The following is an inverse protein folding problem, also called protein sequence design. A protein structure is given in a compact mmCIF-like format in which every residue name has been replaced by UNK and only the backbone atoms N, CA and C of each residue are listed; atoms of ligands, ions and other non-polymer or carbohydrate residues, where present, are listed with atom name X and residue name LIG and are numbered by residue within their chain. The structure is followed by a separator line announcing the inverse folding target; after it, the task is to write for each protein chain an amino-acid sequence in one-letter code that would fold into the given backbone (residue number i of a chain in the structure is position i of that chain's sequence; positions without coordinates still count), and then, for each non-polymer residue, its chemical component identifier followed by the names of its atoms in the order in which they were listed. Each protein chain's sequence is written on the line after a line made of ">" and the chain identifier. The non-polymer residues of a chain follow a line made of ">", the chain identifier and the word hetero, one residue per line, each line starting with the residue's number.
data_IF_440605136083
#
_entry.id   IF_440605136083
#
_cell.length_a   1.000
_cell.length_b   1.000
_cell.length_c   1.000
_cell.angle_alpha   90.00
_cell.angle_beta   90.00
_cell.angle_gamma   90.00
#
_symmetry.space_group_name_H-M   'P 1'
#
loop_
_entity.id
_entity.type
_entity.pdbx_description
1 polymer ?
#
# COMPACT_ATOMS: atom_id res chain seq x y z
N UNK A 1 -9.75 20.72 -7.06
CA UNK A 1 -8.94 19.66 -5.20
C UNK A 1 -10.04 18.74 -5.41
N UNK A 2 -9.77 17.63 -5.07
CA UNK A 2 -10.39 16.74 -4.23
C UNK A 2 -10.86 16.64 -2.77
N UNK A 3 -11.97 16.19 -2.76
CA UNK A 3 -13.09 16.66 -1.38
C UNK A 3 -12.54 15.21 -0.41
N UNK A 4 -12.03 15.65 0.18
CA UNK A 4 -11.58 14.15 1.07
C UNK A 4 -12.67 13.28 1.16
N UNK A 5 -13.89 13.98 1.58
CA UNK A 5 -15.19 13.07 1.78
C UNK A 5 -15.60 11.47 0.82
N UNK A 6 -15.42 11.97 -0.27
CA UNK A 6 -15.22 11.53 -1.67
C UNK A 6 -14.40 10.29 -1.77
N UNK A 7 -13.20 10.56 -1.07
CA UNK A 7 -11.99 9.41 -1.36
C UNK A 7 -12.08 8.15 -0.67
N UNK A 8 -11.71 7.49 -0.85
CA UNK A 8 -11.66 6.05 0.11
C UNK A 8 -10.33 5.55 0.12
N UNK A 9 -9.54 5.15 1.10
CA UNK A 9 -8.31 4.42 1.29
C UNK A 9 -8.67 3.26 1.63
N UNK A 10 -7.35 2.03 0.77
CA UNK A 10 -7.56 0.99 1.17
C UNK A 10 -6.25 0.60 1.84
N UNK A 11 -6.05 -0.37 2.47
CA UNK A 11 -4.89 -0.50 3.53
C UNK A 11 -5.19 -2.34 4.17
N UNK A 12 -4.00 -2.61 4.61
CA UNK A 12 -3.83 -4.20 5.65
C UNK A 12 -4.44 -3.85 6.73
N UNK A 13 -4.05 -2.72 7.65
CA UNK A 13 -4.53 -2.43 9.07
C UNK A 13 -3.23 -2.72 9.84
N UNK A 14 -2.09 -2.73 9.61
CA UNK A 14 -0.57 -2.67 9.84
C UNK A 14 -0.06 -1.81 10.35
N UNK A 15 0.56 -2.13 12.31
CA UNK A 15 1.40 -0.95 12.79
C UNK A 15 2.84 -0.53 11.24
N UNK A 16 3.08 0.62 11.13
CA UNK A 16 3.71 1.19 10.85
C UNK A 16 3.03 2.54 9.71
N UNK A 17 3.42 2.78 8.39
CA UNK A 17 2.93 3.31 7.27
C UNK A 17 1.15 2.82 7.05
N UNK A 18 0.82 1.90 7.41
CA UNK A 18 -0.57 1.55 7.38
C UNK A 18 -1.41 2.41 8.17
N UNK A 19 -1.12 2.32 9.40
CA UNK A 19 -1.62 3.01 10.99
C UNK A 19 -1.38 4.33 10.73
N UNK A 20 -0.46 4.97 9.79
CA UNK A 20 -0.42 6.46 9.42
C UNK A 20 -1.30 7.36 8.76
N UNK A 21 -1.36 6.58 7.52
CA UNK A 21 -2.41 6.43 6.32
C UNK A 21 -3.61 6.72 6.99
N UNK A 22 -4.16 5.34 7.81
CA UNK A 22 -5.11 4.95 8.54
C UNK A 22 -6.17 6.74 9.55
N UNK A 23 -4.96 7.07 10.32
CA UNK A 23 -4.90 8.06 11.36
C UNK A 23 -5.63 9.19 10.52
N UNK A 24 -4.65 9.74 9.26
CA UNK A 24 -5.10 11.31 8.11
C UNK A 24 -5.99 10.52 7.52
N UNK A 25 -6.31 9.85 7.33
CA UNK A 25 -7.79 8.96 6.67
C UNK A 25 -8.92 9.53 7.49
N UNK A 26 -8.72 9.26 9.12
CA UNK A 26 -9.59 10.10 9.87
C UNK A 26 -9.42 11.18 10.08
N UNK A 27 -8.39 12.19 10.14
CA UNK A 27 -8.34 13.51 10.69
C UNK A 27 -8.97 14.19 9.66
N UNK A 28 -8.91 13.95 7.98
CA UNK A 28 -9.36 14.63 6.94
C UNK A 28 -10.54 14.72 6.64
N UNK A 29 -11.34 13.04 7.32
CA UNK A 29 -12.38 12.46 6.76
C UNK A 29 -13.16 11.82 5.28
N UNK A 30 -11.47 11.02 4.57
CA UNK A 30 -11.31 10.24 3.76
C UNK A 30 -12.19 8.38 4.51
N UNK A 31 -12.74 8.23 3.83
CA UNK A 31 -13.30 6.86 3.59
C UNK A 31 -12.07 5.85 4.12
N UNK A 32 -12.25 5.14 5.33
CA UNK A 32 -11.11 3.90 5.71
C UNK A 32 -11.92 2.85 5.44
N UNK A 33 -11.06 1.76 4.96
CA UNK A 33 -11.76 0.30 4.74
C UNK A 33 -9.85 -0.40 4.82
N UNK A 34 -9.89 -1.10 6.01
CA UNK A 34 -9.12 -1.90 6.59
C UNK A 34 -9.34 -3.68 5.76
N UNK A 35 -8.70 -4.21 4.87
CA UNK A 35 -8.56 -5.44 4.45
C UNK A 35 -7.95 -6.23 5.35
N UNK A 36 -8.75 -7.46 5.91
CA UNK A 36 -8.27 -8.63 6.58
C UNK A 36 -8.66 -10.08 6.61
N UNK A 37 -8.08 -10.92 7.34
CA UNK A 37 -8.67 -12.00 6.79
C UNK A 37 -8.49 -13.16 8.62
N UNK A 38 -9.41 -14.08 8.90
CA UNK A 38 -9.22 -14.62 9.79
C UNK A 38 -8.59 -14.87 10.80
N UNK A 39 -7.94 -14.01 11.84
CA UNK A 39 -6.94 -14.68 12.77
C UNK A 39 -5.93 -13.63 12.58
N UNK A 40 -5.64 -12.77 11.57
CA UNK A 40 -4.96 -11.84 11.29
C UNK A 40 -4.83 -10.56 12.60
N UNK A 41 -3.62 -10.40 13.33
CA UNK A 41 -3.45 -9.39 14.22
C UNK A 41 -3.38 -8.58 13.19
N UNK A 42 -4.50 -7.14 13.75
CA UNK A 42 -4.18 -5.72 13.30
C UNK A 42 -3.47 -4.81 13.95
N UNK A 43 -2.75 -3.53 13.67
CA UNK A 43 -2.38 -2.68 14.72
C UNK A 43 -3.86 -1.67 14.83
N UNK A 44 -4.53 -1.64 13.78
CA UNK A 44 -6.04 -0.50 13.55
C UNK A 44 -7.01 -1.71 12.58
N UNK A 45 -7.86 -1.77 14.00
CA UNK A 45 -8.85 -2.49 14.08
C UNK A 45 -10.07 -1.53 13.48
N UNK A 46 -10.05 -0.49 12.73
CA UNK A 46 -11.65 0.32 12.67
C UNK A 46 -11.31 -0.34 11.17
N UNK A 47 -12.78 -0.30 10.78
CA UNK A 47 -13.47 -0.07 9.25
C UNK A 47 -13.12 -1.69 8.45
N UNK A 48 -13.08 -2.57 9.48
CA UNK A 48 -12.17 -4.22 8.94
C UNK A 48 -13.29 -4.55 7.85
N UNK A 49 -12.55 -4.79 7.09
CA UNK A 49 -13.43 -5.96 6.32
C UNK A 49 -12.92 -7.24 6.00
N UNK A 50 -13.66 -8.28 6.53
CA UNK A 50 -12.94 -9.55 7.11
C UNK A 50 -13.19 -10.46 5.30
N UNK A 51 -11.64 -10.84 4.43
CA UNK A 51 -12.26 -11.43 3.57
C UNK A 51 -12.61 -13.00 3.49
N UNK A 52 -13.41 -13.39 3.08
CA UNK A 52 -13.68 -14.67 2.98
C UNK A 52 -13.15 -15.44 2.26
N UNK A 53 -12.56 -17.20 2.40
CA UNK A 53 -12.17 -17.30 2.17
C UNK A 53 -12.47 -17.37 0.11
N UNK A 54 -13.91 -17.37 -0.01
CA UNK A 54 -14.06 -17.27 -1.47
C UNK A 54 -13.15 -16.12 -2.26
N UNK A 55 -13.52 -14.47 -1.24
CA UNK A 55 -12.93 -13.78 -1.67
C UNK A 55 -11.30 -13.70 -1.88
N UNK A 56 -10.85 -14.13 -0.68
CA UNK A 56 -9.05 -14.68 -1.06
C UNK A 56 -8.72 -15.30 -2.32
N UNK A 57 -9.37 -16.45 -2.71
CA UNK A 57 -9.11 -16.84 -3.63
C UNK A 57 -9.41 -16.20 -4.80
N UNK A 58 -10.45 -15.38 -5.19
CA UNK A 58 -10.40 -14.89 -6.17
C UNK A 58 -8.91 -13.68 -6.35
N UNK A 59 -8.49 -13.28 -5.39
CA UNK A 59 -6.79 -12.72 -5.32
C UNK A 59 -6.14 -13.95 -5.63
N UNK A 60 -6.21 -15.11 -5.69
CA UNK A 60 -4.94 -15.92 -5.50
C UNK A 60 -3.94 -15.83 -7.05
N UNK A 61 -3.32 -15.60 -6.76
CA UNK A 61 -1.92 -15.64 -7.53
C UNK A 61 -0.99 -16.49 -7.36
N UNK A 62 -0.61 -16.93 -8.38
CA UNK A 62 0.03 -18.73 -8.25
C UNK A 62 1.28 -17.99 -7.63
N UNK A 63 1.66 -18.72 -6.48
CA UNK A 63 3.11 -18.29 -5.69
C UNK A 63 4.16 -18.48 -6.55
N UNK A 64 4.23 -19.42 -7.24
CA UNK A 64 5.54 -19.24 -8.89
C UNK A 64 5.06 -17.52 -9.13
N UNK A 65 4.36 -16.64 -9.26
CA UNK A 65 4.26 -15.58 -10.37
C UNK A 65 4.96 -14.33 -8.97
N UNK A 66 3.93 -14.99 -7.93
CA UNK A 66 4.67 -13.54 -7.14
C UNK A 66 6.52 -14.59 -6.87
N UNK A 67 6.92 -15.11 -6.59
CA UNK A 67 7.92 -15.69 -6.12
C UNK A 67 8.96 -15.15 -7.12
N UNK A 68 8.32 -15.31 -8.81
CA UNK A 68 9.49 -14.65 -9.41
C UNK A 68 9.49 -13.25 -9.34
N UNK A 69 7.95 -12.28 -9.31
CA UNK A 69 7.81 -10.98 -9.15
C UNK A 69 8.94 -10.41 -8.37
N UNK A 70 8.48 -10.83 -7.34
CA UNK A 70 9.36 -10.70 -5.83
C UNK A 70 11.10 -11.01 -5.60
N UNK A 71 11.51 -11.97 -6.29
CA UNK A 71 12.81 -12.06 -6.67
C UNK A 71 12.82 -13.47 -5.59
N UNK A 72 12.12 -14.15 -4.90
CA UNK A 72 12.24 -14.46 -3.82
C UNK A 72 11.69 -15.93 -3.51
N UNK A 73 12.46 -16.98 -2.95
CA UNK A 73 11.06 -18.25 -3.21
C UNK A 73 10.96 -17.84 -1.51
N UNK A 74 9.43 -18.48 -1.82
CA UNK A 74 8.88 -18.24 -0.43
C UNK A 74 8.39 -20.12 -0.54
N UNK A 75 8.93 -20.33 1.11
CA UNK A 75 8.32 -21.47 1.50
C UNK A 75 7.42 -21.81 2.05
N UNK A 76 6.24 -22.36 1.45
CA UNK A 76 4.90 -22.19 1.80
C UNK A 76 4.68 -21.95 3.01
N UNK A 77 3.90 -21.08 3.35
CA UNK A 77 3.42 -21.02 4.54
C UNK A 77 1.67 -20.32 4.40
N UNK A 78 0.47 -21.06 4.47
CA UNK A 78 -0.42 -20.44 4.63
C UNK A 78 -0.87 -18.94 4.78
N UNK A 79 -0.15 -18.76 5.57
CA UNK A 79 0.08 -16.84 6.45
C UNK A 79 0.26 -16.10 5.40
N UNK A 80 1.51 -16.77 4.78
CA UNK A 80 2.64 -15.82 3.52
C UNK A 80 0.94 -15.41 2.60
N UNK A 81 0.46 -16.43 2.20
CA UNK A 81 -0.67 -16.41 0.80
C UNK A 81 -1.47 -15.32 1.04
N UNK A 82 -2.23 -15.73 2.53
CA UNK A 82 -3.20 -14.98 2.88
C UNK A 82 -3.07 -13.46 3.16
N UNK A 83 -1.69 -12.84 2.94
CA UNK A 83 -1.39 -11.52 3.22
C UNK A 83 -1.26 -11.44 2.24
N UNK A 84 -0.41 -12.08 0.85
CA UNK A 84 -0.46 -11.64 -0.39
C UNK A 84 -1.55 -10.88 -0.96
N UNK A 85 -2.63 -12.22 -1.05
CA UNK A 85 -4.25 -12.29 -1.19
C UNK A 85 -4.89 -10.92 -0.79
N UNK A 86 -4.56 -10.89 0.31
CA UNK A 86 -5.34 -9.66 0.96
C UNK A 86 -4.79 -7.62 -0.10
N UNK A 87 -3.46 -7.88 0.14
CA UNK A 87 -3.11 -7.22 -0.85
C UNK A 87 -3.68 -6.75 -2.23
N UNK A 88 -3.36 -8.08 -2.71
CA UNK A 88 -4.46 -7.52 -3.89
C UNK A 88 -5.46 -7.51 -3.95
N UNK A 89 -6.39 -7.49 -2.87
CA UNK A 89 -7.61 -6.71 -2.56
C UNK A 89 -7.68 -5.46 -2.87
N UNK A 90 -6.46 -5.17 -2.05
CA UNK A 90 -6.07 -3.70 -1.48
C UNK A 90 -6.28 -3.23 -3.12
N UNK A 91 -4.96 -3.30 -3.96
CA UNK A 91 -4.39 -2.77 -5.22
C UNK A 91 -5.39 -3.27 -5.95
N UNK A 92 -6.37 -3.81 -6.19
CA UNK A 92 -7.52 -4.40 -6.93
C UNK A 92 -8.11 -2.84 -7.22
N UNK A 93 -8.93 -2.71 -5.84
CA UNK A 93 -10.20 -1.87 -5.32
C UNK A 93 -9.27 -0.34 -5.21
N UNK A 94 -7.97 -0.15 -5.17
CA UNK A 94 -7.18 1.29 -5.18
C UNK A 94 -6.88 2.01 -6.48
N UNK A 95 -7.04 3.25 -6.85
CA UNK A 95 -6.38 3.38 -8.15
C UNK A 95 -5.06 3.95 -7.98
N UNK A 96 -4.95 4.66 -7.08
CA UNK A 96 -3.43 5.08 -7.07
C UNK A 96 -2.70 4.61 -5.90
N UNK A 97 -1.90 4.45 -6.10
CA UNK A 97 -1.05 3.50 -4.36
C UNK A 97 0.23 4.30 -4.33
N UNK A 98 0.07 4.08 -2.95
CA UNK A 98 1.11 5.04 -2.42
C UNK A 98 1.75 3.76 -1.27
N UNK A 99 3.52 4.07 -1.10
CA UNK A 99 3.77 3.14 -0.59
C UNK A 99 5.06 3.81 0.51
N UNK A 100 5.18 3.14 1.75
CA UNK A 100 6.58 3.91 2.18
C UNK A 100 7.37 2.70 2.62
N UNK A 101 8.61 3.22 2.26
CA UNK A 101 9.56 1.73 2.05
C UNK A 101 11.05 2.27 2.14
N UNK A 102 11.81 0.68 1.50
CA UNK A 102 13.11 0.97 0.45
C UNK A 102 13.13 0.63 -0.68
N UNK A 103 13.81 1.13 -1.59
CA UNK A 103 13.87 0.68 -3.02
C UNK A 103 15.44 0.10 -3.04
N UNK A 104 15.48 -1.22 -3.63
CA UNK A 104 16.14 -1.35 -3.53
C UNK A 104 17.18 -1.49 -5.58
N UNK A 105 18.07 -1.81 -5.12
CA UNK A 105 19.16 -1.35 -6.54
C UNK A 105 18.28 -2.47 -8.14
N UNK A 106 17.71 -3.37 -7.60
CA UNK A 106 17.19 -3.99 -8.50
C UNK A 106 15.74 -3.13 -8.94
N UNK A 107 15.47 -2.00 -8.49
CA UNK A 107 14.20 -1.15 -8.45
C UNK A 107 12.50 -2.07 -7.67
N UNK A 108 13.19 -3.35 -7.17
CA UNK A 108 11.96 -3.58 -6.49
C UNK A 108 12.15 -2.95 -4.78
N UNK A 109 11.00 -3.11 -4.13
CA UNK A 109 10.74 -2.69 -2.79
C UNK A 109 11.01 -3.80 -1.55
N UNK A 110 11.82 -3.27 -0.74
CA UNK A 110 11.90 -4.28 0.23
C UNK A 110 10.64 -5.02 1.40
N UNK A 111 10.67 -6.50 1.37
CA UNK A 111 9.58 -7.02 2.15
C UNK A 111 8.23 -7.26 1.77
N UNK A 112 7.47 -7.57 2.00
CA UNK A 112 5.96 -7.50 1.97
C UNK A 112 5.41 -6.51 1.25
N UNK A 113 6.29 -5.45 1.45
CA UNK A 113 5.11 -4.36 0.92
C UNK A 113 5.60 -3.86 -0.51
N UNK A 114 6.75 -4.58 -1.05
CA UNK A 114 6.73 -4.82 -2.53
C UNK A 114 5.81 -5.76 -3.40
N UNK A 115 5.15 -6.55 -2.61
CA UNK A 115 4.00 -6.88 -3.47
C UNK A 115 3.04 -5.52 -3.88
N UNK A 116 2.67 -5.04 -2.98
CA UNK A 116 1.99 -4.02 -3.69
C UNK A 116 2.37 -3.10 -4.62
N UNK A 117 3.78 -2.83 -4.61
CA UNK A 117 4.68 -2.33 -5.62
C UNK A 117 4.40 -3.33 -7.14
N UNK A 118 4.62 -4.33 -7.23
CA UNK A 118 4.41 -5.47 -8.45
C UNK A 118 3.31 -5.10 -8.85
N UNK A 119 2.44 -5.60 -7.88
CA UNK A 119 1.07 -5.60 -8.57
C UNK A 119 0.18 -4.05 -8.90
N UNK A 120 1.14 -3.34 -8.18
CA UNK A 120 0.34 -1.64 -8.90
C UNK A 120 0.95 -1.57 -10.48
N UNK A 121 2.01 -1.97 -10.85
CA UNK A 121 3.24 -2.24 -11.64
C UNK A 121 2.21 -3.06 -12.91
N UNK A 122 1.83 -4.10 -12.46
CA UNK A 122 1.16 -5.48 -13.08
C UNK A 122 -0.17 -4.64 -13.75
N UNK A 123 -0.51 -4.03 -12.98
CA UNK A 123 -2.44 -3.19 -13.14
C UNK A 123 -1.81 -1.78 -13.50
N UNK A 124 -0.59 -1.55 -13.90
CA UNK A 124 -0.81 0.24 -14.67
C UNK A 124 -1.11 0.94 -14.10
N UNK A 125 -1.24 1.33 -12.27
CA UNK A 125 -1.68 1.92 -11.69
C UNK A 125 -0.52 3.38 -10.82
N UNK A 126 -1.19 4.09 -10.96
CA UNK A 126 -0.27 5.28 -10.75
C UNK A 126 0.53 4.87 -9.32
N UNK A 127 1.51 5.32 -9.75
CA UNK A 127 2.46 4.04 -8.13
C UNK A 127 3.58 5.08 -7.66
N UNK A 128 3.84 5.22 -6.07
CA UNK A 128 4.23 5.90 -5.52
C UNK A 128 5.31 5.23 -4.49
N UNK A 129 6.48 5.48 -4.17
CA UNK A 129 6.98 5.32 -3.43
C UNK A 129 8.12 6.46 -2.58
N UNK A 130 7.84 6.58 -1.68
CA UNK A 130 8.91 7.30 -0.32
C UNK A 130 9.76 6.01 0.12
N UNK A 131 11.10 6.48 -0.40
CA UNK A 131 12.08 5.71 -0.04
C UNK A 131 12.85 6.36 1.20
N UNK A 132 12.19 5.48 2.40
CA UNK A 132 13.15 6.02 3.60
C UNK A 132 14.79 6.41 3.75
N UNK A 133 15.76 5.67 3.32
CA UNK A 133 16.86 6.22 3.26
C UNK A 133 17.33 7.49 2.50
N UNK A 134 16.74 7.72 1.31
CA UNK A 134 16.63 8.75 0.33
C UNK A 134 15.96 9.98 0.70
N UNK A 135 14.94 9.90 1.59
CA UNK A 135 14.28 10.85 2.12
C UNK A 135 13.00 11.38 0.83
N UNK A 136 12.69 11.09 -0.28
CA UNK A 136 12.50 11.25 -1.06
C UNK A 136 10.95 10.41 -1.57
N UNK A 137 10.20 10.75 -2.40
CA UNK A 137 9.11 10.38 -3.24
C UNK A 137 9.43 10.37 -5.00
N UNK A 138 9.39 9.00 -5.15
CA UNK A 138 9.56 8.39 -6.22
C UNK A 138 8.11 7.56 -6.41
N UNK A 139 7.89 7.95 -8.25
CA UNK A 139 6.83 7.51 -9.06
C UNK A 139 7.22 6.86 -9.87
N UNK A 140 6.56 5.49 -10.30
CA UNK A 140 6.89 4.61 -11.43
C UNK A 140 6.67 5.17 -12.52
N UNK A 141 7.30 5.66 -13.64
CA UNK A 141 6.79 5.95 -15.00
C UNK A 141 8.38 5.78 -16.08
N UNK A 142 7.64 4.87 -17.19
CA UNK A 142 8.66 4.18 -18.37
C UNK A 142 9.75 3.22 -17.71
N UNK A 143 9.21 2.53 -16.60
CA UNK A 143 10.12 1.61 -16.34
C UNK A 143 10.57 1.96 -15.54
N UNK A 144 11.24 3.18 -14.81
CA UNK A 144 12.19 3.46 -13.77
C UNK A 144 11.37 4.40 -12.86
N UNK A 145 12.11 4.37 -11.74
CA UNK A 145 11.87 5.32 -10.68
C UNK A 145 12.23 6.62 -11.00
N UNK A 146 11.33 7.86 -11.06
CA UNK A 146 11.87 9.35 -11.11
C UNK A 146 11.23 9.76 -9.75
N UNK A 147 12.29 10.52 -9.81
CA UNK A 147 11.88 11.47 -8.27
C UNK A 147 10.25 12.59 -8.47
N UNK A 148 9.62 12.95 -7.50
CA UNK A 148 8.36 13.38 -7.87
C UNK A 148 7.85 13.56 -6.40
N UNK A 149 6.84 14.81 -6.49
CA UNK A 149 5.88 14.65 -5.51
C UNK A 149 4.25 14.70 -5.19
N UNK A 150 4.51 13.71 -5.10
CA UNK A 150 3.09 12.88 -5.67
C UNK A 150 1.64 14.03 -4.89
N UNK A 151 0.62 13.43 -5.21
CA UNK A 151 -0.64 13.81 -5.07
C UNK A 151 -1.44 12.97 -4.80
N UNK A 152 -3.07 12.98 -3.89
CA UNK A 152 -3.91 12.01 -4.01
C UNK A 152 -4.96 13.11 -5.41
N UNK A 153 -4.20 12.05 -6.60
CA UNK A 153 -5.40 12.36 -7.00
C UNK A 153 -6.35 11.70 -7.58
N UNK A 154 -7.09 10.32 -6.92
CA UNK A 154 -7.93 9.59 -7.28
C UNK A 154 -8.70 9.75 -6.20
N UNK A 155 -10.26 8.79 -6.54
CA UNK A 155 -10.78 8.59 -5.47
C UNK A 155 -10.74 7.33 -4.45
N UNK A 156 -10.16 6.46 -5.47
CA UNK A 156 -9.56 5.32 -4.72
C UNK A 156 -8.13 5.36 -4.49
N UNK A 157 -7.53 4.97 -3.17
CA UNK A 157 -6.08 4.75 -3.34
C UNK A 157 -5.86 3.65 -2.30
N UNK A 158 -4.65 3.51 -2.22
CA UNK A 158 -3.92 2.25 -1.34
C UNK A 158 -2.96 2.96 -0.52
N UNK A 159 -2.31 2.74 1.00
CA UNK A 159 -1.56 3.11 1.33
C UNK A 159 -1.19 1.91 2.08
N UNK A 160 -0.06 1.69 1.85
CA UNK A 160 0.75 0.26 2.61
C UNK A 160 2.73 0.92 2.61
N UNK A 161 3.15 0.14 3.45
CA UNK A 161 4.14 0.29 3.58
C UNK A 161 4.95 -0.42 4.95
N UNK A 162 6.48 -0.26 4.82
CA UNK A 162 7.03 -0.61 6.18
C UNK A 162 6.21 -0.71 7.39
N UNK A 163 6.92 -1.87 8.47
CA UNK A 163 6.79 -1.68 9.91
C UNK A 163 7.14 -0.53 11.14
N UNK A 164 8.38 -0.50 10.55
CA UNK A 164 9.74 0.49 11.05
C UNK A 164 9.64 2.12 10.37
N UNK A 165 8.54 2.78 9.73
CA UNK A 165 8.86 3.97 9.65
C UNK A 165 9.32 5.17 10.35
N UNK A 166 10.32 5.71 9.46
CA UNK A 166 11.16 7.00 10.47
C UNK A 166 10.24 8.13 10.43
N UNK A 167 10.71 9.51 11.45
CA UNK A 167 9.86 10.32 11.65
C UNK A 167 9.45 11.24 9.90
N UNK A 168 10.56 10.98 9.42
CA UNK A 168 10.17 11.17 7.89
C UNK A 168 9.51 11.09 7.15
N UNK A 169 9.62 9.87 7.34
CA UNK A 169 8.30 8.94 6.53
C UNK A 169 6.88 8.79 7.00
N UNK A 170 6.90 9.57 8.23
CA UNK A 170 5.40 10.04 8.98
C UNK A 170 5.24 11.16 8.63
N UNK A 171 6.16 12.22 8.73
CA UNK A 171 6.12 13.75 7.65
C UNK A 171 5.97 13.28 6.12
N UNK A 172 6.27 12.45 5.67
CA UNK A 172 5.88 12.51 4.21
C UNK A 172 4.47 11.86 4.11
N UNK A 173 4.20 10.95 4.85
CA UNK A 173 2.48 10.53 4.62
C UNK A 173 2.10 11.72 5.07
N UNK A 174 1.82 12.85 6.42
CA UNK A 174 1.24 13.58 6.71
C UNK A 174 1.82 15.07 5.63
N UNK A 175 2.14 14.96 4.91
CA UNK A 175 2.77 15.85 4.18
C UNK A 175 1.92 15.64 2.49
N UNK A 176 1.47 14.63 2.17
CA UNK A 176 0.86 13.99 1.09
C UNK A 176 -0.56 14.82 1.58
N UNK A 177 -1.33 14.06 2.59
CA UNK A 177 -2.72 14.29 2.93
C UNK A 177 -2.87 15.84 2.99
N UNK A 178 -1.96 16.50 3.83
CA UNK A 178 -1.77 18.16 3.46
C UNK A 178 -2.29 18.56 1.95
N UNK A 179 -0.60 18.21 1.25
CA UNK A 179 -1.43 18.78 -0.24
C UNK A 179 -1.97 18.65 -1.14
N UNK A 180 -3.43 17.29 -0.83
CA UNK A 180 -4.34 16.63 -1.19
C UNK A 180 -5.39 17.46 -0.88
N UNK A 181 -5.75 17.51 0.41
CA UNK A 181 -6.59 18.29 0.88
C UNK A 181 -6.87 19.40 2.26
N UNK A 182 -5.77 19.84 2.39
CA UNK A 182 -5.97 21.33 3.14
C UNK A 182 -6.43 22.42 2.82
N UNK A 183 -6.95 22.32 1.33
CA UNK A 183 -7.10 23.86 0.66
C UNK A 183 -8.36 23.65 0.13
#
# INVERSE_FOLDING_TARGET
>A
MMNAKDCTLYHGGLKGAESVFGENAEKYGVHEVVFTFAGHRLNRDRNATILSEEELQRGDISMELASRMMNRTYYETEKIRRVLQTIFHMVNKGHQVFVVGTILDDNSVKGGTGWAVELAKLFNRPLHVYDQPRSQWFTWKEGAWKEDSPRICYSTFVGSGTRYLSDDGIAAINQLFVDSFAN
#
